data_IF_856271196426
#
_entry.id   IF_856271196426
#
_cell.length_a   1.000
_cell.length_b   1.000
_cell.length_c   1.000
_cell.angle_alpha   90.00
_cell.angle_beta   90.00
_cell.angle_gamma   90.00
#
_symmetry.space_group_name_H-M   'P 1'
#
loop_
_entity.id
_entity.type
_entity.pdbx_description
1 polymer ?
#
# COMPACT_ATOMS: atom_id res chain seq x y z
N UNK A 1 0.31 0.36 10.13
CA UNK A 1 1.90 0.51 9.48
C UNK A 1 2.31 -0.06 9.22
N UNK A 2 2.17 -1.61 8.78
CA UNK A 2 3.55 -3.05 8.23
C UNK A 2 2.74 -2.73 6.42
N UNK A 3 1.62 -2.89 6.27
CA UNK A 3 1.07 -2.79 4.87
C UNK A 3 2.06 -2.16 3.94
N UNK A 4 1.24 -0.73 4.67
CA UNK A 4 1.96 0.56 3.97
C UNK A 4 3.76 0.41 3.77
N UNK A 5 4.14 0.10 5.04
CA UNK A 5 5.58 0.11 4.93
C UNK A 5 6.15 -0.58 3.86
N UNK A 6 5.69 -2.09 3.53
CA UNK A 6 6.18 -3.31 3.48
C UNK A 6 5.99 -2.80 1.41
N UNK A 7 4.43 -2.20 1.38
CA UNK A 7 4.26 -1.30 -0.12
C UNK A 7 5.53 -0.55 -0.37
N UNK A 8 5.95 0.17 0.03
CA UNK A 8 6.73 1.67 -0.35
C UNK A 8 8.24 1.16 0.08
N UNK A 9 8.68 -0.43 0.70
CA UNK A 9 10.37 -1.07 0.01
C UNK A 9 10.28 -1.17 -0.78
N UNK A 10 9.05 -2.38 -1.18
CA UNK A 10 8.62 -3.19 -2.24
C UNK A 10 8.62 -2.49 -3.72
N UNK A 11 7.95 -1.14 -3.75
CA UNK A 11 7.99 -0.30 -4.68
C UNK A 11 9.64 0.13 -5.24
N UNK A 12 10.35 1.18 -4.15
CA UNK A 12 11.55 1.32 -3.94
C UNK A 12 12.73 0.12 -4.65
N UNK A 13 12.57 -1.16 -4.36
CA UNK A 13 13.23 -2.18 -4.56
C UNK A 13 12.85 -2.29 -6.01
N UNK A 14 11.75 -2.25 -6.64
CA UNK A 14 11.43 -2.48 -8.15
C UNK A 14 11.34 -1.21 -8.59
N UNK A 15 11.96 -0.66 -8.39
CA UNK A 15 11.84 1.08 -9.52
C UNK A 15 10.37 1.41 -9.39
N UNK A 16 9.65 0.93 -9.03
CA UNK A 16 8.13 1.34 -9.48
C UNK A 16 7.40 2.32 -8.44
N UNK A 17 6.31 4.09 -9.23
CA UNK A 17 6.09 4.60 -8.48
C UNK A 17 5.19 4.90 -7.90
N UNK A 18 4.20 3.91 -8.57
CA UNK A 18 2.74 3.99 -8.14
C UNK A 18 2.50 2.32 -7.17
N UNK A 19 1.66 2.58 -6.36
CA UNK A 19 0.94 1.65 -5.37
C UNK A 19 -0.23 1.61 -4.93
N UNK A 20 -1.39 1.09 -4.61
CA UNK A 20 -1.94 0.59 -3.75
C UNK A 20 -2.10 -0.13 -2.48
N UNK A 21 -2.17 -0.22 -1.11
CA UNK A 21 -2.53 -0.64 -0.16
C UNK A 21 -3.91 -0.70 0.33
N UNK A 22 -4.36 -2.58 0.18
CA UNK A 22 -5.52 -2.16 1.27
C UNK A 22 -6.06 -2.95 2.07
N UNK A 23 -7.19 -2.94 3.05
CA UNK A 23 -7.45 -4.03 4.16
C UNK A 23 -8.88 -4.19 4.33
N UNK A 24 -8.90 -5.57 4.49
CA UNK A 24 -10.19 -5.60 5.17
C UNK A 24 -10.45 -5.54 6.67
N UNK A 25 -11.79 -5.05 6.87
CA UNK A 25 -12.16 -4.67 8.14
C UNK A 25 -13.05 -5.64 8.26
N UNK A 26 -13.04 -6.38 9.52
CA UNK A 26 -14.19 -7.31 10.24
C UNK A 26 -15.74 -6.20 10.50
N UNK A 27 -16.34 -7.03 9.77
CA UNK A 27 -17.64 -6.04 9.86
C UNK A 27 -18.46 -5.05 8.07
N UNK A 28 -17.57 -5.97 7.05
CA UNK A 28 -18.10 -5.72 5.97
C UNK A 28 -17.31 -4.47 5.55
N UNK A 29 -16.49 -4.13 6.19
CA UNK A 29 -15.56 -2.25 5.49
C UNK A 29 -14.13 -2.94 4.71
N UNK A 30 -13.90 -1.92 3.89
CA UNK A 30 -12.63 -1.99 3.51
C UNK A 30 -12.17 -0.38 3.38
N UNK A 31 -10.20 -0.51 3.45
CA UNK A 31 -9.84 0.81 3.19
C UNK A 31 -8.77 0.54 2.12
N UNK A 32 -8.34 1.31 1.39
CA UNK A 32 -7.40 1.15 -0.05
C UNK A 32 -6.90 2.89 0.15
N UNK A 33 -5.80 2.65 0.09
CA UNK A 33 -4.14 3.73 -0.16
C UNK A 33 -4.21 3.73 -1.06
N UNK A 34 -3.98 4.81 -2.10
CA UNK A 34 -3.20 5.00 -3.14
C UNK A 34 -1.94 5.65 -2.99
N UNK A 35 -0.62 5.48 -3.46
CA UNK A 35 0.71 6.08 -2.98
C UNK A 35 1.56 6.17 -4.14
N UNK A 36 2.16 7.72 -4.47
CA UNK A 36 3.10 7.02 -5.63
C UNK A 36 4.63 7.65 -4.42
N UNK A 37 5.58 7.41 -5.00
CA UNK A 37 6.99 7.68 -5.02
C UNK A 37 7.45 8.82 -5.74
N UNK A 38 8.50 9.79 -5.02
CA UNK A 38 8.74 10.95 -6.04
C UNK A 38 10.13 10.19 -6.81
#
# INVERSE_FOLDING_TARGET
ARVVVTLINALQQRGLKKGVAALCIGGGEATAVALELP
#
